data_IF_276544477795
#
_entry.id   IF_276544477795
#
_cell.length_a   1.000
_cell.length_b   1.000
_cell.length_c   1.000
_cell.angle_alpha   90.00
_cell.angle_beta   90.00
_cell.angle_gamma   90.00
#
_symmetry.space_group_name_H-M   'P 1'
#
loop_
_entity.id
_entity.type
_entity.pdbx_description
1 polymer ?
#
# COMPACT_ATOMS: atom_id res chain seq x y z
N UNK A 1 -21.79 8.52 18.32
CA UNK A 1 -20.52 7.30 17.64
C UNK A 1 -20.53 7.04 16.50
N UNK A 2 -22.06 6.95 15.32
CA UNK A 2 -21.44 6.39 14.17
C UNK A 2 -20.93 7.96 13.26
N UNK A 3 -21.52 8.95 13.41
CA UNK A 3 -20.96 10.38 12.88
C UNK A 3 -19.64 10.69 13.10
N UNK A 4 -18.98 10.79 14.61
CA UNK A 4 -17.52 11.12 14.00
C UNK A 4 -16.24 9.87 13.55
N UNK A 5 -17.21 8.45 12.76
CA UNK A 5 -16.23 7.72 12.19
C UNK A 5 -16.44 8.08 10.95
N UNK A 6 -17.76 8.72 10.33
CA UNK A 6 -17.73 8.82 9.07
C UNK A 6 -17.48 10.24 9.00
N UNK A 7 -17.40 10.94 9.61
CA UNK A 7 -16.30 12.36 9.32
C UNK A 7 -14.87 11.90 9.22
N UNK A 8 -14.61 11.41 9.97
CA UNK A 8 -12.62 11.15 10.06
C UNK A 8 -12.57 10.52 8.38
N UNK A 9 -13.37 9.15 8.39
CA UNK A 9 -13.56 8.70 7.08
C UNK A 9 -13.18 9.40 5.83
N UNK A 10 -14.39 10.84 5.37
CA UNK A 10 -14.39 11.29 4.67
C UNK A 10 -13.25 11.98 4.34
N UNK A 11 -12.84 12.32 5.37
CA UNK A 11 -11.94 13.49 5.66
C UNK A 11 -10.45 13.05 5.03
N UNK A 12 -10.05 11.68 5.55
CA UNK A 12 -9.38 10.96 4.97
C UNK A 12 -9.31 10.73 3.61
N UNK A 13 -10.30 9.99 3.06
CA UNK A 13 -10.89 9.88 1.28
C UNK A 13 -10.28 11.57 0.92
N UNK A 14 -11.29 12.52 1.39
CA UNK A 14 -10.60 13.59 0.46
C UNK A 14 -9.26 14.56 0.87
N UNK A 15 -8.37 13.83 2.12
CA UNK A 15 -7.02 14.12 2.14
C UNK A 15 -6.03 13.09 0.97
N UNK A 16 -6.60 12.13 1.24
CA UNK A 16 -6.02 10.96 0.41
C UNK A 16 -6.12 11.10 -1.26
N UNK A 17 -7.19 11.77 -1.57
CA UNK A 17 -7.50 11.93 -2.82
C UNK A 17 -7.05 13.15 -3.45
N UNK A 18 -6.81 14.42 -2.33
CA UNK A 18 -5.89 15.32 -2.83
C UNK A 18 -4.67 15.34 -2.94
N UNK A 19 -4.11 14.42 -2.03
CA UNK A 19 -2.46 14.44 -2.05
C UNK A 19 -2.13 13.10 -3.37
N UNK A 20 -3.23 12.19 -3.82
CA UNK A 20 -2.87 11.49 -5.38
C UNK A 20 -3.35 12.80 -6.24
N UNK A 21 -4.03 13.66 -6.50
CA UNK A 21 -4.26 15.14 -7.14
C UNK A 21 -2.65 15.60 -7.69
N UNK A 22 -2.70 16.42 -6.41
CA UNK A 22 -1.35 16.88 -6.13
C UNK A 22 -0.12 16.40 -6.84
N UNK A 23 0.12 14.73 -6.28
CA UNK A 23 1.13 14.16 -6.83
C UNK A 23 2.52 14.64 -6.11
N UNK A 24 3.42 13.96 -6.99
CA UNK A 24 5.43 14.96 -6.56
C UNK A 24 5.79 14.61 -5.25
N UNK A 25 6.31 15.27 -4.31
CA UNK A 25 6.37 15.73 -3.25
C UNK A 25 5.17 15.44 -2.03
N UNK A 26 4.35 16.13 -2.48
CA UNK A 26 2.99 16.16 -1.49
C UNK A 26 2.61 14.34 -1.51
N UNK A 27 2.30 14.11 -2.67
CA UNK A 27 2.07 12.40 -2.59
C UNK A 27 3.44 11.81 -1.92
N UNK A 28 4.44 12.10 -1.91
CA UNK A 28 5.22 11.10 -1.51
C UNK A 28 5.83 11.43 0.41
N UNK A 29 5.23 12.51 0.29
CA UNK A 29 5.37 13.19 1.88
C UNK A 29 3.85 12.22 2.48
N UNK A 30 2.70 11.98 2.12
CA UNK A 30 1.65 11.69 2.52
C UNK A 30 1.62 10.05 2.43
N UNK A 31 2.33 9.35 1.59
CA UNK A 31 2.29 8.07 1.67
C UNK A 31 4.08 8.33 2.94
N UNK A 32 5.02 8.92 2.39
CA UNK A 32 5.79 9.00 4.01
C UNK A 32 5.33 9.26 5.72
N UNK A 33 4.38 9.62 5.51
CA UNK A 33 3.95 9.98 6.87
C UNK A 33 3.19 8.11 7.30
N UNK A 34 2.41 7.96 5.78
CA UNK A 34 1.22 6.43 6.96
C UNK A 34 2.56 5.35 6.13
N UNK A 35 3.62 5.40 5.91
CA UNK A 35 5.08 4.64 6.23
C UNK A 35 5.47 4.55 7.94
N UNK A 36 5.98 5.87 8.37
CA UNK A 36 6.57 6.03 9.11
C UNK A 36 5.40 5.72 10.30
N UNK A 37 4.46 5.86 10.49
CA UNK A 37 3.50 5.55 11.09
C UNK A 37 3.14 3.88 11.16
N UNK A 38 2.44 3.66 9.92
CA UNK A 38 2.74 2.02 9.76
C UNK A 38 4.21 1.09 9.97
N UNK A 39 5.04 1.64 10.37
CA UNK A 39 6.39 1.13 11.02
C UNK A 39 6.70 1.12 11.94
N UNK A 40 6.03 1.94 12.75
CA UNK A 40 6.62 2.14 14.33
C UNK A 40 5.21 1.32 14.72
N UNK A 41 4.10 1.38 14.52
CA UNK A 41 3.23 -0.07 14.66
C UNK A 41 3.66 -1.31 14.78
N UNK A 42 4.20 -1.38 13.35
CA UNK A 42 5.01 -2.80 12.57
C UNK A 42 6.04 -3.47 14.31
N UNK A 43 7.03 -2.28 14.34
CA UNK A 43 8.08 -2.71 15.22
C UNK A 43 7.11 -2.85 16.64
N UNK A 44 6.60 -1.89 17.13
CA UNK A 44 5.82 -1.97 18.67
C UNK A 44 5.62 -3.70 18.45
N UNK A 45 4.86 -4.17 17.67
CA UNK A 45 4.18 -5.59 17.37
C UNK A 45 5.59 -6.32 17.74
N UNK A 46 6.76 -6.21 16.86
CA UNK A 46 7.53 -6.98 17.21
C UNK A 46 7.76 -6.80 18.65
N UNK A 47 8.34 -5.86 18.82
CA UNK A 47 8.52 -5.70 20.81
C UNK A 47 8.29 -6.99 21.49
N UNK A 48 7.01 -6.41 21.45
CA UNK A 48 5.69 -7.02 22.22
C UNK A 48 5.95 -8.50 22.54
N UNK A 49 6.76 -9.19 21.47
CA UNK A 49 7.16 -10.70 21.45
C UNK A 49 8.71 -10.45 21.89
N UNK A 50 9.37 -9.10 22.21
CA UNK A 50 10.52 -9.45 23.15
C UNK A 50 11.93 -9.53 21.94
N UNK A 51 11.22 -9.12 20.48
CA UNK A 51 12.16 -8.88 19.35
C UNK A 51 12.29 -7.38 19.70
N UNK A 52 14.21 -7.09 19.19
CA UNK A 52 14.76 -5.64 19.13
C UNK A 52 15.32 -5.39 17.46
N UNK A 53 14.24 -4.89 17.15
CA UNK A 53 14.10 -4.59 15.75
C UNK A 53 15.17 -3.55 15.35
N UNK A 54 15.87 -2.85 14.56
CA UNK A 54 16.99 -2.15 14.07
C UNK A 54 15.47 -1.13 13.39
N UNK A 55 15.09 -0.51 14.55
CA UNK A 55 13.94 0.02 13.85
C UNK A 55 14.00 1.35 13.83
N UNK A 56 14.86 1.91 14.34
CA UNK A 56 15.42 3.46 13.88
C UNK A 56 15.84 3.68 12.50
N UNK A 57 17.19 2.74 12.61
CA UNK A 57 17.89 2.81 11.11
C UNK A 57 16.92 2.16 9.86
N UNK A 58 15.62 1.25 10.04
CA UNK A 58 15.21 0.85 9.33
C UNK A 58 13.77 2.17 8.88
N UNK A 59 13.14 3.25 9.79
CA UNK A 59 12.61 3.97 9.36
C UNK A 59 13.05 5.15 9.16
N UNK A 60 14.15 5.19 8.80
CA UNK A 60 15.32 6.38 8.41
C UNK A 60 15.56 6.07 6.63
N UNK A 61 15.88 5.09 6.75
CA UNK A 61 16.09 3.90 5.52
C UNK A 61 14.81 4.10 4.72
N UNK A 62 13.79 3.65 5.62
CA UNK A 62 12.75 3.67 4.78
C UNK A 62 12.35 5.44 4.22
N UNK A 63 12.15 6.81 4.87
CA UNK A 63 12.11 7.48 4.29
C UNK A 63 12.93 7.72 3.33
N UNK A 64 14.28 7.79 3.58
CA UNK A 64 15.15 7.63 2.69
C UNK A 64 14.69 7.31 0.96
N UNK A 65 14.29 6.24 1.34
CA UNK A 65 13.93 5.30 0.23
C UNK A 65 12.42 5.88 -0.69
N UNK A 66 11.81 6.41 0.08
CA UNK A 66 10.32 7.59 -1.10
C UNK A 66 11.23 8.39 -1.01
N UNK A 67 12.18 9.14 -0.48
CA UNK A 67 12.45 10.41 -1.38
C UNK A 67 13.38 10.09 -2.45
N UNK A 68 14.14 8.83 -2.91
CA UNK A 68 14.99 8.31 -3.87
C UNK A 68 13.81 7.93 -4.51
N UNK A 69 12.84 7.21 -4.63
CA UNK A 69 11.93 6.75 -5.27
C UNK A 69 11.39 7.99 -6.11
N UNK A 70 10.63 9.05 -5.32
CA UNK A 70 10.33 10.20 -6.39
C UNK A 70 11.18 10.73 -7.02
N UNK A 71 12.72 11.38 -6.40
CA UNK A 71 13.47 11.91 -7.56
C UNK A 71 14.28 10.38 -8.52
N UNK A 72 14.83 9.76 -8.10
CA UNK A 72 15.90 9.00 -8.78
C UNK A 72 15.25 6.96 -9.14
N UNK A 73 13.43 7.35 -9.65
CA UNK A 73 13.47 5.70 -9.47
C UNK A 73 14.11 4.12 -9.76
N UNK A 74 15.24 4.44 -10.93
CA UNK A 74 15.97 3.39 -10.67
C UNK A 74 16.87 2.99 -9.17
N UNK A 75 17.08 3.99 -8.96
CA UNK A 75 18.35 4.12 -7.66
C UNK A 75 17.76 3.36 -6.84
N UNK A 76 16.47 3.66 -6.57
CA UNK A 76 15.22 3.16 -5.33
C UNK A 76 15.41 1.60 -5.32
N UNK A 77 15.64 1.00 -5.80
CA UNK A 77 15.83 -0.72 -6.63
C UNK A 77 17.45 -1.38 -5.89
N UNK A 78 17.92 -0.50 -5.50
CA UNK A 78 19.34 -0.43 -5.00
C UNK A 78 19.59 -0.59 -3.48
N UNK A 79 18.80 0.37 -2.80
CA UNK A 79 18.39 0.75 -1.63
C UNK A 79 18.03 -0.67 -0.75
N UNK A 80 16.88 -1.78 -0.96
CA UNK A 80 17.04 -2.58 -0.45
C UNK A 80 17.74 -3.52 -0.25
N UNK A 81 18.37 -4.07 -1.36
CA UNK A 81 19.65 -4.80 -0.68
C UNK A 81 20.95 -4.13 -0.52
N UNK A 82 21.57 -2.96 -0.89
CA UNK A 82 22.71 -1.93 0.23
C UNK A 82 21.68 -1.73 1.67
N UNK A 83 20.88 -1.39 1.75
CA UNK A 83 20.34 -1.27 3.43
C UNK A 83 20.34 -2.62 4.31
N UNK A 84 19.85 -3.57 3.55
CA UNK A 84 19.23 -4.65 4.10
C UNK A 84 20.66 -5.30 4.84
N UNK A 85 21.72 -5.11 3.78
CA UNK A 85 22.87 -5.42 4.25
C UNK A 85 23.51 -4.69 5.21
N UNK A 86 23.20 -3.47 4.86
CA UNK A 86 23.73 -2.27 5.82
C UNK A 86 22.86 -2.63 7.83
N UNK A 87 22.42 -2.92 7.58
CA UNK A 87 21.24 -3.17 8.60
C UNK A 87 21.64 -4.73 9.51
N UNK A 88 22.00 -5.60 8.65
CA UNK A 88 23.03 -6.58 9.21
C UNK A 88 24.09 -6.52 10.07
N UNK A 89 24.57 -6.10 8.94
CA UNK A 89 26.52 -5.22 9.72
C UNK A 89 26.29 -4.30 11.26
N UNK A 90 25.21 -3.27 11.10
CA UNK A 90 24.25 -2.28 12.08
C UNK A 90 23.97 -3.71 13.21
N UNK A 91 23.63 -4.58 13.20
CA UNK A 91 22.99 -5.13 14.13
C UNK A 91 24.21 -6.28 14.64
N UNK A 92 25.46 -6.73 14.15
CA UNK A 92 26.59 -7.04 14.82
C UNK A 92 27.05 -6.39 15.55
N UNK A 93 27.02 -5.00 15.64
CA UNK A 93 27.67 -3.94 16.50
C UNK A 93 26.82 -3.64 17.93
N UNK A 94 25.96 -4.41 17.57
CA UNK A 94 24.96 -3.89 19.13
C UNK A 94 25.67 -4.76 20.24
N UNK A 95 25.17 -3.99 21.42
CA UNK A 95 25.28 -4.68 22.61
C UNK A 95 24.80 -5.82 23.89
N UNK A 96 23.82 -6.08 22.88
CA UNK A 96 22.99 -7.51 22.80
C UNK A 96 23.71 -8.31 21.55
N UNK A 97 23.53 -9.84 21.60
CA UNK A 97 23.94 -10.34 20.60
C UNK A 97 22.50 -10.47 19.72
N UNK A 98 22.02 -10.12 18.47
CA UNK A 98 21.37 -9.79 17.77
C UNK A 98 20.73 -11.21 17.54
N UNK A 99 19.39 -11.76 17.47
CA UNK A 99 18.89 -13.16 16.91
C UNK A 99 18.16 -12.86 15.48
N UNK A 100 18.24 -14.56 15.10
CA UNK A 100 17.34 -14.55 13.93
C UNK A 100 16.45 -13.63 13.37
N UNK A 101 15.43 -13.21 14.65
CA UNK A 101 14.24 -12.69 14.45
C UNK A 101 14.53 -11.00 14.55
N UNK A 102 15.47 -10.35 15.49
CA UNK A 102 15.64 -8.95 14.78
C UNK A 102 15.95 -8.81 13.78
N UNK A 103 16.95 -9.42 12.95
CA UNK A 103 17.53 -9.46 12.06
C UNK A 103 16.02 -9.40 10.77
N UNK A 104 15.68 -10.37 10.98
CA UNK A 104 14.27 -11.06 10.23
C UNK A 104 13.49 -9.85 10.08
N UNK A 105 12.59 -9.05 11.60
CA UNK A 105 12.26 -8.18 11.63
C UNK A 105 12.17 -6.87 11.17
N UNK A 106 13.80 -6.57 10.93
CA UNK A 106 14.47 -5.37 10.21
C UNK A 106 14.29 -5.05 9.23
N UNK A 107 14.61 -6.50 8.49
CA UNK A 107 14.75 -6.43 6.69
C UNK A 107 13.05 -6.43 6.69
N UNK A 108 12.04 -7.20 7.38
CA UNK A 108 10.81 -7.31 6.95
C UNK A 108 10.08 -6.03 7.36
N UNK A 109 10.03 -5.28 8.04
CA UNK A 109 10.03 -4.15 8.44
C UNK A 109 10.39 -3.18 7.25
N UNK A 110 11.63 -3.20 7.10
CA UNK A 110 11.97 -2.21 5.36
C UNK A 110 11.42 -2.92 4.31
N UNK A 111 11.44 -4.27 4.44
CA UNK A 111 10.63 -4.87 3.04
C UNK A 111 9.07 -4.54 2.76
N UNK A 112 8.30 -4.58 3.59
CA UNK A 112 6.99 -4.51 3.88
C UNK A 112 6.58 -3.31 4.05
N UNK A 113 7.44 -2.28 5.24
CA UNK A 113 6.98 -0.71 5.75
C UNK A 113 7.46 0.03 4.58
N UNK A 114 8.59 -0.11 3.87
CA UNK A 114 9.31 0.87 2.98
C UNK A 114 8.86 0.63 1.94
N UNK A 115 9.81 -0.65 1.13
CA UNK A 115 9.81 -1.03 0.02
C UNK A 115 8.50 -1.13 -0.85
N UNK A 116 7.76 -1.99 -0.62
CA UNK A 116 6.65 -1.86 -1.19
C UNK A 116 5.82 -0.87 -1.48
N UNK A 117 5.19 -0.02 -0.41
CA UNK A 117 4.85 1.46 -0.23
C UNK A 117 5.71 2.11 -1.73
N UNK A 118 6.92 2.01 -1.45
CA UNK A 118 7.63 2.67 -2.71
C UNK A 118 7.08 2.59 -3.98
N UNK A 119 6.58 2.04 -4.20
CA UNK A 119 6.03 1.48 -5.43
C UNK A 119 4.47 2.36 -6.05
N UNK A 120 3.98 2.59 -4.84
CA UNK A 120 2.83 3.83 -5.17
C UNK A 120 3.72 5.57 -5.44
N UNK A 121 4.67 5.78 -5.31
CA UNK A 121 5.56 6.66 -5.29
C UNK A 121 5.53 6.99 -6.74
N UNK A 122 6.45 5.75 -7.15
CA UNK A 122 7.19 5.58 -8.29
C UNK A 122 5.91 5.71 -9.31
N UNK A 123 4.98 4.72 -9.01
CA UNK A 123 3.33 4.82 -10.06
C UNK A 123 2.63 5.77 -10.32
N UNK A 124 2.80 6.82 -8.96
CA UNK A 124 1.88 7.97 -9.21
C UNK A 124 3.39 9.04 -10.08
N UNK A 125 4.21 8.60 -9.86
CA UNK A 125 5.10 9.98 -10.77
C UNK A 125 5.51 9.14 -12.32
N UNK A 126 4.87 8.42 -12.76
CA UNK A 126 5.04 7.80 -14.08
C UNK A 126 4.39 8.92 -15.27
N UNK A 127 5.29 9.23 -16.29
CA UNK A 127 5.13 9.86 -17.21
C UNK A 127 5.31 11.61 -16.68
N UNK A 128 6.32 11.76 -15.63
CA UNK A 128 6.55 13.04 -15.53
C UNK A 128 7.83 13.05 -15.45
N UNK A 129 8.78 14.12 -15.84
CA UNK A 129 10.10 14.35 -15.45
C UNK A 129 10.35 15.09 -14.33
N UNK A 130 11.48 14.28 -13.84
CA UNK A 130 12.05 14.71 -12.26
C UNK A 130 12.03 15.62 -11.78
N UNK A 131 11.91 16.86 -12.60
CA UNK A 131 12.32 18.53 -12.02
C UNK A 131 10.44 19.29 -11.93
N UNK A 132 9.93 18.24 -11.56
CA UNK A 132 8.30 19.27 -11.48
C UNK A 132 8.54 19.66 -9.90
N UNK A 133 9.04 20.49 -9.10
CA UNK A 133 8.84 20.67 -8.05
C UNK A 133 8.04 21.46 -7.68
N UNK A 134 6.83 21.92 -8.36
CA UNK A 134 5.92 23.10 -7.91
C UNK A 134 4.45 22.05 -8.28
N UNK A 135 3.53 23.01 -6.90
CA UNK A 135 2.23 22.02 -7.37
C UNK A 135 1.42 22.28 -8.74
N UNK A 136 1.17 20.72 -9.01
CA UNK A 136 0.03 20.56 -10.32
C UNK A 136 1.15 20.44 -11.62
N UNK A 137 1.99 21.55 -11.36
CA UNK A 137 2.65 20.91 -13.05
C UNK A 137 3.03 19.46 -13.36
N UNK A 138 2.44 19.21 -14.26
CA UNK A 138 3.00 18.07 -15.03
C UNK A 138 1.93 16.86 -14.19
N UNK A 139 1.68 17.04 -13.14
CA UNK A 139 0.61 16.18 -12.40
C UNK A 139 -0.79 16.71 -12.36
N UNK A 140 -0.83 17.62 -13.08
CA UNK A 140 -2.81 18.15 -13.45
C UNK A 140 -2.68 18.08 -14.93
N UNK A 141 -4.13 17.66 -15.54
CA UNK A 141 -3.91 17.94 -17.12
C UNK A 141 -3.84 19.33 -17.24
N UNK A 142 -3.08 20.02 -18.10
CA UNK A 142 -3.31 21.16 -18.45
C UNK A 142 -4.12 21.02 -19.71
N UNK A 143 -4.82 21.86 -19.89
CA UNK A 143 -5.31 22.30 -21.47
C UNK A 143 -6.28 20.99 -21.96
N UNK A 144 -6.27 20.51 -22.97
CA UNK A 144 -6.83 19.55 -23.74
C UNK A 144 -5.95 18.10 -23.61
N UNK A 145 -4.60 18.07 -22.93
CA UNK A 145 -4.23 17.02 -22.85
C UNK A 145 -4.95 15.85 -22.43
N UNK A 146 -4.54 14.49 -22.53
CA UNK A 146 -4.84 13.71 -21.48
C UNK A 146 -4.20 13.14 -20.12
N UNK A 147 -4.91 13.12 -19.57
CA UNK A 147 -4.72 12.88 -18.07
C UNK A 147 -3.48 11.90 -17.85
N UNK A 148 -2.67 12.59 -16.59
CA UNK A 148 -1.46 11.86 -16.85
C UNK A 148 -1.55 10.40 -16.46
N UNK A 149 -0.73 9.43 -17.06
CA UNK A 149 -0.72 8.17 -16.69
C UNK A 149 -0.50 7.86 -15.29
N UNK A 150 0.26 8.40 -14.54
CA UNK A 150 0.74 8.11 -13.17
C UNK A 150 -0.47 8.38 -12.32
N UNK A 151 -1.52 9.87 -12.52
CA UNK A 151 -2.70 9.71 -11.95
C UNK A 151 -3.52 8.68 -12.21
N UNK A 152 -3.82 8.61 -13.55
CA UNK A 152 -5.06 7.40 -13.55
C UNK A 152 -5.17 6.59 -13.38
N UNK A 153 -3.61 5.80 -13.67
CA UNK A 153 -3.36 4.47 -13.15
C UNK A 153 -3.26 3.94 -11.15
N UNK A 154 -3.12 5.42 -10.29
CA UNK A 154 -2.86 5.27 -9.30
C UNK A 154 -4.48 5.08 -8.54
N UNK A 155 -5.09 6.56 -9.52
CA UNK A 155 -6.72 6.50 -9.35
C UNK A 155 -7.43 5.12 -9.15
N UNK A 156 -7.21 4.58 -10.36
CA UNK A 156 -7.27 2.88 -10.73
C UNK A 156 -7.60 1.66 -9.38
N UNK A 157 -6.16 2.30 -8.79
CA UNK A 157 -5.35 1.09 -8.38
C UNK A 157 -6.48 1.44 -6.93
N UNK A 158 -6.01 2.65 -6.29
CA UNK A 158 -7.38 2.93 -5.04
C UNK A 158 -8.56 2.58 -5.04
N UNK A 159 -9.32 2.76 -6.83
CA UNK A 159 -10.81 2.48 -6.98
C UNK A 159 -10.99 0.98 -6.52
N UNK A 160 -9.80 0.51 -7.37
CA UNK A 160 -9.92 -1.10 -7.02
C UNK A 160 -9.68 -2.02 -5.48
N UNK A 161 -9.18 -1.43 -5.05
CA UNK A 161 -8.47 -1.73 -3.72
C UNK A 161 -9.95 -1.46 -2.64
N UNK A 162 -10.70 -0.23 -2.55
CA UNK A 162 -11.74 0.40 -1.64
C UNK A 162 -13.33 0.13 -2.67
N UNK A 163 -13.01 -0.53 -3.54
CA UNK A 163 -14.21 -1.33 -4.25
C UNK A 163 -14.33 -3.00 -3.38
N UNK A 164 -13.14 -3.52 -3.25
CA UNK A 164 -12.79 -4.84 -2.77
C UNK A 164 -13.51 -4.57 -1.29
N UNK A 165 -12.46 -3.82 -0.66
CA UNK A 165 -13.16 -3.55 0.61
C UNK A 165 -14.71 -3.06 0.91
N UNK A 166 -15.14 -2.60 0.03
CA UNK A 166 -16.52 -1.81 -0.13
C UNK A 166 -17.48 -3.55 0.02
N UNK A 167 -17.07 -4.22 -1.77
CA UNK A 167 -17.59 -5.06 -2.18
C UNK A 167 -17.84 -6.48 -0.73
N UNK A 168 -16.28 -6.82 -0.34
CA UNK A 168 -16.29 -7.66 0.51
C UNK A 168 -17.09 -7.62 2.38
N UNK A 169 -17.34 -6.18 2.41
CA UNK A 169 -17.70 -6.02 3.37
C UNK A 169 -19.17 -6.06 3.31
N UNK A 170 -19.91 -5.26 2.65
CA UNK A 170 -21.36 -5.10 2.20
C UNK A 170 -21.99 -6.75 2.12
N UNK A 171 -21.10 -7.58 1.21
CA UNK A 171 -21.41 -8.83 0.70
C UNK A 171 -21.19 -10.01 1.39
N UNK A 172 -20.45 -9.40 2.07
CA UNK A 172 -19.97 -10.87 3.40
C UNK A 172 -21.04 -10.75 4.47
N UNK A 173 -21.12 -10.10 4.71
CA UNK A 173 -22.37 -9.63 5.77
C UNK A 173 -23.40 -9.83 5.90
N UNK A 174 -24.33 -9.54 4.53
CA UNK A 174 -25.27 -9.86 4.14
C UNK A 174 -25.11 -11.82 3.57
N UNK A 175 -24.61 -12.62 2.87
CA UNK A 175 -24.47 -13.76 2.56
C UNK A 175 -23.50 -14.47 2.64
N UNK A 176 -22.52 -13.42 3.57
CA UNK A 176 -20.95 -14.85 4.40
C UNK A 176 -21.83 -15.98 5.06
N UNK A 177 -21.48 -17.11 5.14
CA UNK A 177 -21.65 -18.47 5.62
C UNK A 177 -20.44 -18.96 5.46
N UNK A 178 -19.80 -19.03 5.08
CA UNK A 178 -18.23 -19.84 4.75
C UNK A 178 -16.85 -19.36 5.44
N UNK A 179 -16.14 -18.95 6.43
CA UNK A 179 -15.28 -18.59 7.10
C UNK A 179 -13.76 -18.62 6.04
N UNK A 180 -13.22 -17.69 5.48
CA UNK A 180 -11.96 -17.99 4.81
C UNK A 180 -10.87 -18.16 5.63
N UNK A 181 -10.34 -18.11 7.12
CA UNK A 181 -9.34 -18.30 7.71
C UNK A 181 -9.76 -18.28 9.26
N UNK A 182 -9.00 -19.13 9.84
CA UNK A 182 -8.77 -18.91 11.59
C UNK A 182 -8.26 -17.71 12.09
N UNK A 183 -7.63 -17.10 11.24
CA UNK A 183 -7.00 -16.02 11.76
C UNK A 183 -7.80 -14.98 11.69
N UNK A 184 -8.53 -14.44 10.84
CA UNK A 184 -9.55 -13.73 10.25
C UNK A 184 -11.35 -14.47 10.86
N UNK A 185 -11.36 -14.34 11.25
CA UNK A 185 -12.78 -15.03 11.79
C UNK A 185 -14.04 -14.28 11.50
N UNK A 186 -14.00 -12.80 10.95
CA UNK A 186 -14.99 -11.97 10.44
C UNK A 186 -15.37 -12.43 9.04
N UNK A 187 -13.95 -12.47 8.09
CA UNK A 187 -13.30 -12.51 6.64
C UNK A 187 -14.63 -14.24 5.89
N UNK A 188 -15.20 -13.72 5.02
CA UNK A 188 -15.82 -14.81 5.19
C UNK A 188 -15.59 -15.10 2.68
N UNK A 189 -15.14 -16.44 2.89
CA UNK A 189 -15.49 -16.90 1.28
C UNK A 189 -15.66 -16.08 0.44
N UNK A 190 -17.64 -15.90 0.82
CA UNK A 190 -18.40 -15.42 -0.36
C UNK A 190 -18.02 -14.02 -0.28
N UNK A 191 -17.83 -13.07 0.54
CA UNK A 191 -17.49 -11.48 0.70
C UNK A 191 -15.91 -11.54 0.14
N UNK A 192 -14.95 -12.57 0.97
CA UNK A 192 -13.77 -12.42 -0.78
C UNK A 192 -13.69 -12.52 -2.08
N UNK A 193 -14.85 -13.52 -2.59
CA UNK A 193 -15.37 -13.15 -3.76
C UNK A 193 -15.92 -12.16 -4.79
N UNK A 194 -16.97 -11.40 -4.05
CA UNK A 194 -17.33 -10.65 -3.95
C UNK A 194 -16.61 -9.25 -4.27
N UNK A 195 -15.41 -9.14 -2.56
CA UNK A 195 -15.00 -8.20 -3.00
C UNK A 195 -13.88 -8.07 -4.36
N UNK A 196 -13.22 -9.53 -4.89
CA UNK A 196 -12.53 -9.28 -5.93
C UNK A 196 -13.36 -9.40 -7.22
N UNK A 197 -14.89 -9.75 -7.35
CA UNK A 197 -15.42 -9.03 -8.48
C UNK A 197 -15.77 -7.38 -8.50
N UNK A 198 -15.78 -7.01 -7.51
CA UNK A 198 -16.53 -5.25 -7.06
C UNK A 198 -14.87 -4.66 -7.51
N UNK A 199 -13.67 -5.23 -7.19
CA UNK A 199 -12.19 -4.99 -7.82
C UNK A 199 -12.32 -4.91 -9.31
N UNK A 200 -12.54 -6.07 -9.69
CA UNK A 200 -12.66 -6.88 -11.54
C UNK A 200 -13.76 -5.39 -12.35
N UNK A 201 -14.90 -5.09 -11.89
CA UNK A 201 -15.90 -4.42 -12.09
C UNK A 201 -15.49 -3.04 -12.20
N UNK A 202 -14.55 -2.24 -11.75
CA UNK A 202 -13.65 -1.18 -11.47
C UNK A 202 -13.12 -0.98 -12.64
N UNK A 203 -11.92 -1.89 -12.45
CA UNK A 203 -10.75 -2.45 -13.38
C UNK A 203 -11.61 -2.02 -14.82
N UNK A 204 -12.38 -2.70 -14.96
CA UNK A 204 -12.69 -3.01 -16.13
C UNK A 204 -13.29 -1.73 -17.00
N UNK A 205 -14.26 -1.32 -16.30
CA UNK A 205 -14.72 -0.40 -16.65
C UNK A 205 -14.12 1.33 -16.70
N UNK A 206 -13.00 1.20 -15.64
CA UNK A 206 -11.92 1.92 -15.90
C UNK A 206 -11.15 2.31 -17.10
N UNK A 207 -10.27 0.63 -17.69
CA UNK A 207 -9.60 0.47 -18.85
C UNK A 207 -10.73 0.96 -20.53
N UNK A 208 -11.96 0.41 -19.95
CA UNK A 208 -12.63 0.91 -21.28
C UNK A 208 -12.66 2.24 -21.13
N UNK A 209 -12.68 3.12 -20.51
CA UNK A 209 -12.56 4.74 -20.29
C UNK A 209 -11.13 5.33 -20.52
N UNK A 210 -10.32 4.54 -20.64
CA UNK A 210 -9.00 4.99 -20.01
C UNK A 210 -8.73 4.60 -21.96
N UNK A 211 -9.21 3.27 -22.33
CA UNK A 211 -8.90 3.39 -23.59
C UNK A 211 -7.58 2.13 -23.93
N UNK A 212 -7.64 1.58 -22.91
CA UNK A 212 -6.51 0.10 -22.66
C UNK A 212 -6.42 -1.15 -23.52
N UNK A 213 -5.59 -1.03 -24.45
CA UNK A 213 -5.68 -2.28 -25.73
C UNK A 213 -5.99 -3.30 -24.49
N UNK A 214 -7.34 -3.83 -25.41
CA UNK A 214 -7.57 -5.31 -24.79
C UNK A 214 -8.21 -5.13 -23.57
N UNK A 215 -8.94 -3.80 -23.41
CA UNK A 215 -9.61 -3.05 -22.12
C UNK A 215 -10.51 -3.98 -20.77
N UNK A 216 -10.55 -5.10 -22.02
CA UNK A 216 -11.68 -6.38 -21.26
C UNK A 216 -10.61 -6.94 -20.31
N UNK A 217 -9.65 -7.62 -20.83
CA UNK A 217 -8.81 -8.74 -20.37
C UNK A 217 -7.59 -7.53 -20.16
N UNK A 218 -7.03 -6.81 -20.72
CA UNK A 218 -6.26 -5.82 -19.33
C UNK A 218 -6.97 -5.22 -17.66
N UNK A 219 -8.29 -4.68 -17.60
CA UNK A 219 -9.27 -4.71 -16.44
C UNK A 219 -9.19 -5.59 -15.79
N UNK A 220 -9.86 -6.79 -16.48
CA UNK A 220 -10.00 -8.06 -15.85
C UNK A 220 -8.75 -8.42 -14.64
N UNK A 221 -7.42 -8.74 -15.63
CA UNK A 221 -6.09 -8.70 -14.70
C UNK A 221 -5.68 -7.93 -13.79
N UNK A 222 -5.61 -6.68 -14.06
CA UNK A 222 -5.63 -5.64 -13.38
C UNK A 222 -6.56 -5.65 -11.71
N UNK A 223 -7.85 -5.96 -12.38
CA UNK A 223 -8.98 -6.07 -10.87
C UNK A 223 -8.58 -7.17 -10.19
N UNK A 224 -8.41 -8.41 -10.37
CA UNK A 224 -8.32 -10.01 -10.40
C UNK A 224 -6.95 -9.79 -9.35
N UNK A 225 -6.06 -9.05 -10.01
CA UNK A 225 -4.29 -9.01 -9.30
C UNK A 225 -4.30 -8.20 -8.18
N UNK A 226 -5.01 -6.98 -7.71
CA UNK A 226 -5.61 -6.04 -7.06
C UNK A 226 -6.18 -6.62 -5.83
N UNK A 227 -7.20 -7.61 -6.00
CA UNK A 227 -8.54 -7.46 -5.52
C UNK A 227 -7.75 -8.97 -4.60
N UNK A 228 -7.03 -9.93 -5.30
CA UNK A 228 -6.69 -11.39 -4.31
C UNK A 228 -5.18 -10.41 -3.73
N UNK A 229 -4.62 -9.57 -4.05
CA UNK A 229 -3.49 -8.66 -3.10
C UNK A 229 -3.31 -7.97 -2.19
N UNK A 230 -4.78 -7.16 -2.30
CA UNK A 230 -5.89 -6.78 -1.32
C UNK A 230 -5.54 -7.69 -0.01
N UNK A 231 -6.83 -8.37 -0.15
CA UNK A 231 -6.79 -9.86 0.45
C UNK A 231 -5.58 -10.19 1.55
N UNK A 232 -4.80 -10.45 0.54
CA UNK A 232 -3.74 -11.21 1.52
C UNK A 232 -3.13 -10.17 1.94
N UNK A 233 -2.94 -8.75 1.80
CA UNK A 233 -2.55 -7.69 3.13
C UNK A 233 -2.85 -7.41 4.54
N UNK A 234 -4.40 -8.05 4.27
CA UNK A 234 -5.27 -7.66 5.50
C UNK A 234 -5.00 -9.40 6.01
N UNK A 235 -5.10 -9.79 5.20
CA UNK A 235 -4.19 -11.21 6.40
C UNK A 235 -3.31 -11.77 6.79
N UNK A 236 -2.38 -11.18 6.01
CA UNK A 236 -0.91 -11.29 6.44
C UNK A 236 -1.17 -9.75 7.76
N UNK A 237 -1.62 -8.97 7.81
CA UNK A 237 -1.47 -8.08 9.07
C UNK A 237 -2.41 -8.62 10.20
N UNK A 238 -3.63 -9.11 10.10
CA UNK A 238 -4.32 -9.89 10.65
C UNK A 238 -3.50 -11.25 11.13
N UNK A 239 -2.46 -11.66 10.58
CA UNK A 239 -1.53 -12.75 11.25
C UNK A 239 -0.59 -12.31 12.18
N UNK A 240 0.08 -10.80 11.62
CA UNK A 240 0.72 -10.38 12.74
C UNK A 240 0.58 -9.99 13.57
N UNK A 241 -0.90 -9.79 14.24
CA UNK A 241 -1.71 -8.78 14.90
C UNK A 241 -1.84 -9.98 15.83
N UNK A 242 -2.45 -11.29 15.39
CA UNK A 242 -2.53 -12.49 16.05
C UNK A 242 -1.20 -13.23 16.57
N UNK A 243 -0.60 -13.13 16.31
CA UNK A 243 0.87 -14.08 16.83
C UNK A 243 1.10 -12.90 17.87
N UNK A 244 1.30 -11.79 17.80
CA UNK A 244 1.43 -10.36 18.68
C UNK A 244 0.37 -10.79 19.98
N UNK A 245 -0.01 -11.61 19.85
CA UNK A 245 -1.65 -11.48 20.69
C UNK A 245 -2.77 -10.20 21.21
N UNK A 246 -2.08 -9.86 19.82
CA UNK A 246 -3.25 -8.72 19.58
C UNK A 246 -4.17 -8.14 19.27
N UNK A 247 -5.36 -7.26 18.94
CA UNK A 247 -5.89 -6.96 18.15
C UNK A 247 -6.13 -6.32 17.25
N UNK A 248 -5.67 -5.14 17.98
CA UNK A 248 -5.28 -3.76 16.77
C UNK A 248 -3.82 -3.08 16.95
N UNK A 249 -3.35 -2.97 16.02
CA UNK A 249 -1.71 -2.64 15.77
C UNK A 249 -1.47 -1.56 16.51
N UNK A 250 -2.36 -0.48 17.04
CA UNK A 250 -2.10 0.83 17.95
C UNK A 250 -4.21 0.90 18.25
N UNK A 251 -3.81 2.56 18.97
CA UNK A 251 -4.96 3.37 19.10
C UNK A 251 -4.80 4.90 18.52
N UNK A 252 -3.12 5.10 17.85
CA UNK A 252 -2.89 6.02 17.22
C UNK A 252 -4.46 6.99 16.59
N UNK A 253 -4.98 6.56 16.10
CA UNK A 253 -6.11 7.12 15.63
C UNK A 253 -7.73 6.83 16.35
N UNK A 254 -7.99 8.08 17.48
CA UNK A 254 -9.41 7.52 18.48
C UNK A 254 -10.37 7.02 17.14
N UNK A 255 -10.81 5.86 17.64
CA UNK A 255 -11.98 5.15 16.96
C UNK A 255 -11.59 4.73 15.99
N UNK A 256 -10.54 4.72 15.40
CA UNK A 256 -10.08 3.77 13.66
C UNK A 256 -9.23 3.14 14.09
N UNK A 257 -8.42 2.71 14.96
CA UNK A 257 -7.20 1.44 14.72
C UNK A 257 -6.05 2.22 14.44
N UNK A 258 -4.96 1.34 13.96
CA UNK A 258 -3.73 1.94 13.95
C UNK A 258 -3.89 2.24 11.99
N UNK A 259 -2.43 3.18 11.77
CA UNK A 259 -2.16 3.09 10.46
C UNK A 259 -2.34 1.67 9.94
N UNK A 260 -1.56 1.23 10.35
CA UNK A 260 -0.81 -0.42 9.91
C UNK A 260 -2.54 -1.15 9.60
N UNK A 261 -3.46 -0.83 10.37
CA UNK A 261 -4.99 -1.88 10.00
C UNK A 261 -5.41 -1.02 8.60
N UNK A 262 -4.72 -0.16 8.53
CA UNK A 262 -5.67 0.83 7.54
C UNK A 262 -4.35 0.78 5.86
N UNK A 263 -3.39 0.50 5.89
CA UNK A 263 -2.58 0.60 5.10
C UNK A 263 -2.28 -0.83 4.64
N UNK A 264 -2.44 -2.06 5.35
CA UNK A 264 -2.86 -3.36 5.06
C UNK A 264 -2.91 -3.80 3.51
N UNK A 265 -4.17 -3.31 2.87
CA UNK A 265 -4.42 -3.78 1.52
C UNK A 265 -3.49 -3.06 0.29
N UNK A 266 -2.81 -1.54 0.88
CA UNK A 266 -2.23 -0.91 0.14
C UNK A 266 -0.49 -1.67 -0.08
N UNK A 267 -0.01 -2.16 1.05
CA UNK A 267 1.02 -2.95 0.20
C UNK A 267 1.43 -3.91 -0.44
N UNK A 268 0.87 -4.61 -0.74
CA UNK A 268 1.01 -5.83 -1.63
C UNK A 268 0.73 -5.32 -3.08
N UNK A 269 -0.29 -4.14 -3.09
CA UNK A 269 -0.54 -3.83 -4.40
C UNK A 269 -0.32 -3.11 -5.28
N UNK A 270 0.39 -2.35 -4.47
CA UNK A 270 1.77 -1.19 -5.17
C UNK A 270 2.79 -1.48 -5.98
N UNK A 271 3.35 -2.45 -6.05
CA UNK A 271 4.48 -3.52 -7.00
C UNK A 271 3.28 -3.73 -7.88
N UNK A 272 2.49 -4.50 -7.42
CA UNK A 272 1.65 -5.45 -8.50
C UNK A 272 0.71 -4.58 -9.33
N UNK A 273 0.08 -2.89 -8.87
CA UNK A 273 -0.61 -1.98 -9.78
C UNK A 273 0.88 -1.90 -10.56
N UNK A 274 2.00 -0.78 -10.30
CA UNK A 274 3.31 -0.52 -10.99
C UNK A 274 3.49 -1.01 -11.96
N UNK A 275 3.87 -2.34 -11.65
CA UNK A 275 4.89 -3.57 -13.01
C UNK A 275 3.37 -3.71 -13.94
N UNK A 276 1.97 -3.69 -13.14
CA UNK A 276 0.91 -4.24 -14.42
C UNK A 276 1.22 -3.14 -15.60
N UNK A 277 1.09 -1.50 -15.14
CA UNK A 277 1.16 -0.67 -15.79
C UNK A 277 2.50 -0.67 -16.37
N UNK A 278 3.88 -0.81 -16.12
CA UNK A 278 4.80 -0.49 -16.69
C UNK A 278 5.60 -1.85 -17.46
N UNK A 279 5.00 -2.80 -17.27
CA UNK A 279 5.37 -4.00 -18.06
C UNK A 279 4.59 -4.84 -18.63
N UNK A 280 3.46 -5.29 -18.31
CA UNK A 280 2.29 -5.91 -18.75
C UNK A 280 1.21 -5.14 -19.61
N UNK A 281 0.72 -4.07 -19.15
CA UNK A 281 0.06 -3.03 -19.89
C UNK A 281 0.87 -2.67 -21.52
N UNK A 282 1.94 -2.39 -21.58
CA UNK A 282 2.16 -2.13 -22.86
C UNK A 282 2.80 -3.39 -23.41
N UNK A 283 3.07 -4.55 -22.82
CA UNK A 283 2.86 -5.96 -23.82
C UNK A 283 1.94 -6.40 -24.45
N UNK A 284 0.55 -5.76 -23.41
CA UNK A 284 -0.23 -6.03 -24.12
C UNK A 284 -1.25 -5.10 -25.52
N UNK A 285 -0.22 -3.91 -25.62
CA UNK A 285 -0.53 -3.04 -26.60
C UNK A 285 -0.27 -3.54 -28.09
#
# INVERSE_FOLDING_TARGET
MPWARLISGAVALFLALGLVVLGGWYFTLGVGILVFLGQLEYFDLARVKGIAPAAKTTLVVSQGLLVVANGWPPLADMILPVAGTLICFYLLFQPKLATIADIAASILGLFYGGYLPSFWVRLRGLGQDVAANLPLEGFWPAGDQPWPVGLTSTLVAFGCIWASDIGSYAFGKTFGRTRLSQISPRKTVEGAVFGILASVTVAVTAAGRLGWPHWWATGLGLGLMIGIASLLGDLTESMMKRDAGVKDSSQLIPGHGGILDRADSYVFTAPLAYYFVTLLLPLLA
#
